data_IF_300625354105
#
_entry.id   IF_300625354105
#
_cell.length_a   1.000
_cell.length_b   1.000
_cell.length_c   1.000
_cell.angle_alpha   90.00
_cell.angle_beta   90.00
_cell.angle_gamma   90.00
#
_symmetry.space_group_name_H-M   'P 1'
#
loop_
_entity.id
_entity.type
_entity.pdbx_description
1 polymer ?
#
# COMPACT_ATOMS: atom_id res chain seq x y z
N UNK A 1 16.47 -5.99 -89.83
CA UNK A 1 16.41 -5.26 -88.71
C UNK A 1 15.40 -4.64 -88.44
N UNK A 2 14.10 -4.53 -87.90
CA UNK A 2 13.70 -5.73 -86.83
C UNK A 2 12.13 -5.33 -86.73
N UNK A 3 11.39 -6.64 -86.76
CA UNK A 3 10.40 -6.89 -86.81
C UNK A 3 9.32 -6.40 -85.15
N UNK A 4 7.87 -6.16 -84.88
CA UNK A 4 7.08 -6.87 -83.91
C UNK A 4 6.50 -7.94 -83.73
N UNK A 5 6.10 -8.57 -82.80
CA UNK A 5 5.87 -9.63 -82.40
C UNK A 5 4.10 -9.61 -82.21
N UNK A 6 3.32 -10.58 -82.75
CA UNK A 6 2.57 -10.80 -82.71
C UNK A 6 0.93 -10.03 -83.32
N UNK A 7 1.14 -10.29 -84.87
CA UNK A 7 0.28 -10.39 -85.56
C UNK A 7 -0.69 -10.96 -85.97
N UNK A 8 -1.99 -11.64 -86.21
CA UNK A 8 -3.13 -12.72 -86.76
C UNK A 8 -4.08 -11.90 -87.44
N UNK A 9 -3.85 -11.98 -88.85
CA UNK A 9 -5.40 -11.94 -89.21
C UNK A 9 -6.22 -12.57 -89.60
N UNK A 10 -7.63 -11.71 -89.50
CA UNK A 10 -8.74 -12.40 -89.77
C UNK A 10 -9.83 -11.95 -90.53
N UNK A 11 -9.49 -11.51 -92.08
CA UNK A 11 -10.34 -10.55 -92.84
C UNK A 11 -12.14 -11.78 -92.89
N UNK A 12 -12.85 -10.94 -92.41
CA UNK A 12 -14.42 -11.35 -92.86
C UNK A 12 -14.73 -9.66 -93.23
N UNK A 13 -16.13 -9.49 -94.20
CA UNK A 13 -16.19 -8.57 -94.60
C UNK A 13 -17.78 -8.38 -93.88
N UNK A 14 -17.97 -6.97 -92.91
CA UNK A 14 -19.58 -6.57 -93.16
C UNK A 14 -19.71 -6.69 -91.93
N UNK A 15 -20.13 -5.18 -91.28
CA UNK A 15 -21.22 -4.79 -90.45
C UNK A 15 -20.12 -4.65 -88.96
N UNK A 16 -20.11 -3.19 -88.57
CA UNK A 16 -19.83 -3.10 -87.27
C UNK A 16 -21.05 -3.21 -86.54
N UNK A 17 -20.92 -4.00 -84.89
CA UNK A 17 -21.67 -4.25 -84.11
C UNK A 17 -20.47 -4.55 -82.98
N UNK A 18 -20.71 -2.87 -82.11
CA UNK A 18 -19.80 -3.58 -80.61
C UNK A 18 -20.56 -4.47 -80.30
N UNK A 19 -19.95 -5.87 -79.90
CA UNK A 19 -20.25 -6.45 -78.70
C UNK A 19 -19.48 -6.08 -77.65
N UNK A 20 -20.00 -5.23 -76.27
CA UNK A 20 -19.49 -5.38 -74.72
C UNK A 20 -19.89 -6.18 -74.06
N UNK A 21 -18.59 -7.02 -74.29
CA UNK A 21 -18.59 -8.67 -73.26
C UNK A 21 -18.40 -7.39 -71.55
N UNK A 22 -19.27 -7.27 -70.80
CA UNK A 22 -19.46 -7.19 -69.37
C UNK A 22 -19.15 -8.27 -68.70
N UNK A 23 -17.57 -8.82 -68.73
CA UNK A 23 -17.28 -9.85 -68.29
C UNK A 23 -16.84 -9.13 -66.73
N UNK A 24 -18.60 -9.37 -65.88
CA UNK A 24 -18.49 -9.07 -64.59
C UNK A 24 -17.81 -10.25 -63.66
N UNK A 25 -16.48 -9.28 -63.49
CA UNK A 25 -15.64 -10.49 -62.41
C UNK A 25 -16.24 -9.81 -60.66
N UNK A 26 -16.97 -10.95 -60.41
CA UNK A 26 -17.24 -10.63 -58.90
C UNK A 26 -16.20 -10.95 -58.60
N UNK A 27 -15.37 -9.75 -57.49
CA UNK A 27 -14.59 -10.14 -56.72
C UNK A 27 -15.48 -10.61 -55.48
N UNK A 28 -15.46 -11.78 -54.84
CA UNK A 28 -16.11 -12.38 -53.71
C UNK A 28 -15.11 -11.62 -53.00
N UNK A 29 -15.51 -10.52 -52.42
CA UNK A 29 -15.19 -9.60 -51.05
C UNK A 29 -14.64 -10.85 -49.81
N UNK A 30 -13.67 -10.84 -49.54
CA UNK A 30 -13.26 -12.08 -48.40
C UNK A 30 -14.10 -11.73 -46.95
N UNK A 31 -14.50 -13.09 -46.29
CA UNK A 31 -15.40 -12.74 -45.28
C UNK A 31 -15.12 -11.73 -44.43
N UNK A 32 -15.78 -10.83 -43.40
CA UNK A 32 -15.47 -10.11 -42.22
C UNK A 32 -14.69 -10.44 -41.83
N UNK A 33 -13.26 -10.53 -41.59
CA UNK A 33 -12.88 -9.78 -40.10
C UNK A 33 -13.19 -10.22 -38.91
N UNK A 34 -13.73 -11.13 -38.09
CA UNK A 34 -13.66 -12.35 -37.37
C UNK A 34 -13.09 -12.48 -36.11
N UNK A 35 -11.14 -12.40 -36.88
CA UNK A 35 -10.36 -12.80 -36.23
C UNK A 35 -9.28 -11.52 -35.98
N UNK A 36 -9.90 -10.17 -35.75
CA UNK A 36 -9.60 -8.86 -35.52
C UNK A 36 -10.04 -8.31 -34.28
N UNK A 37 -11.61 -8.62 -34.41
CA UNK A 37 -12.40 -8.21 -32.82
C UNK A 37 -11.60 -8.81 -31.59
N UNK A 38 -11.03 -10.43 -31.44
CA UNK A 38 -10.57 -11.20 -30.67
C UNK A 38 -9.28 -10.64 -29.71
N UNK A 39 -8.65 -9.95 -30.36
CA UNK A 39 -7.50 -9.84 -29.81
C UNK A 39 -7.77 -8.23 -29.65
N UNK A 40 -8.68 -7.61 -29.99
CA UNK A 40 -8.86 -6.40 -29.11
C UNK A 40 -9.87 -6.01 -28.23
N UNK A 41 -10.59 -7.24 -28.06
CA UNK A 41 -11.37 -7.60 -26.72
C UNK A 41 -10.30 -8.28 -25.82
N UNK A 42 -9.50 -9.36 -26.62
CA UNK A 42 -8.51 -9.61 -25.30
C UNK A 42 -7.64 -8.89 -24.63
N UNK A 43 -7.09 -7.77 -25.26
CA UNK A 43 -6.89 -6.50 -24.74
C UNK A 43 -7.42 -5.74 -23.79
N UNK A 44 -8.30 -5.46 -24.38
CA UNK A 44 -9.43 -4.57 -23.59
C UNK A 44 -9.78 -5.17 -21.98
N UNK A 45 -10.16 -6.67 -22.17
CA UNK A 45 -9.96 -7.68 -20.86
C UNK A 45 -8.91 -7.59 -20.09
N UNK A 46 -7.79 -7.75 -20.32
CA UNK A 46 -6.42 -7.46 -19.76
C UNK A 46 -6.11 -6.25 -19.50
N UNK A 47 -6.13 -5.11 -19.85
CA UNK A 47 -6.18 -4.00 -19.15
C UNK A 47 -7.37 -3.53 -18.09
N UNK A 48 -8.50 -3.81 -18.38
CA UNK A 48 -9.46 -4.29 -17.45
C UNK A 48 -8.99 -4.83 -15.83
N UNK A 49 -8.59 -6.16 -16.10
CA UNK A 49 -7.96 -6.83 -15.36
C UNK A 49 -6.87 -5.88 -14.32
N UNK A 50 -6.02 -5.41 -15.12
CA UNK A 50 -4.86 -4.80 -14.73
C UNK A 50 -5.07 -3.40 -13.70
N UNK A 51 -6.03 -2.58 -14.09
CA UNK A 51 -6.92 -1.26 -13.93
C UNK A 51 -7.56 -1.86 -12.64
N UNK A 52 -8.45 -3.02 -12.34
CA UNK A 52 -9.21 -3.82 -11.27
C UNK A 52 -8.02 -4.51 -10.15
N UNK A 53 -7.03 -5.09 -10.31
CA UNK A 53 -5.76 -5.43 -9.61
C UNK A 53 -5.08 -3.94 -8.83
N UNK A 54 -4.76 -2.96 -9.94
CA UNK A 54 -4.41 -1.59 -9.18
C UNK A 54 -5.13 -0.68 -7.97
N UNK A 55 -6.90 -1.34 -8.71
CA UNK A 55 -7.72 -0.59 -7.75
C UNK A 55 -8.13 -1.25 -6.28
N UNK A 56 -7.81 -2.65 -6.52
CA UNK A 56 -7.83 -3.84 -5.27
C UNK A 56 -6.22 -3.26 -4.77
N UNK A 57 -5.53 -2.62 -4.59
CA UNK A 57 -4.81 -2.85 -3.73
C UNK A 57 -4.40 -2.04 -2.32
N UNK A 58 -5.01 -2.60 -1.31
CA UNK A 58 -5.12 -2.73 -0.18
C UNK A 58 -3.72 -1.43 0.17
N UNK A 59 -3.06 -0.46 0.64
CA UNK A 59 -1.96 0.21 1.04
C UNK A 59 -2.19 -0.05 2.53
N UNK A 60 -1.70 -0.80 2.89
CA UNK A 60 -0.89 -0.93 4.50
C UNK A 60 -0.47 0.47 4.52
N UNK A 61 -0.59 1.55 5.61
CA UNK A 61 0.22 2.90 6.11
C UNK A 61 0.94 2.31 7.33
N UNK A 62 2.11 2.65 7.56
CA UNK A 62 2.78 2.38 8.18
C UNK A 62 2.72 3.45 9.30
N UNK A 63 2.02 3.38 10.41
CA UNK A 63 2.18 4.93 11.29
C UNK A 63 2.92 4.85 12.18
N UNK A 64 3.96 6.09 11.92
CA UNK A 64 4.81 6.33 13.15
C UNK A 64 4.43 7.18 14.71
N UNK A 65 4.23 6.44 15.51
CA UNK A 65 4.17 7.44 17.04
C UNK A 65 5.16 7.51 17.78
N UNK A 66 5.27 9.00 17.73
CA UNK A 66 5.99 9.34 18.91
C UNK A 66 5.94 9.07 19.82
N UNK A 67 6.51 8.23 21.04
CA UNK A 67 6.41 8.29 22.70
C UNK A 67 6.22 9.27 23.17
N UNK A 68 5.17 9.81 24.04
CA UNK A 68 5.21 10.49 24.71
C UNK A 68 4.98 12.16 24.19
N UNK A 69 4.35 12.06 22.79
CA UNK A 69 4.19 12.99 22.01
C UNK A 69 5.23 14.09 22.03
N UNK A 70 5.10 15.18 22.22
CA UNK A 70 6.13 16.61 22.36
C UNK A 70 7.34 16.27 23.67
N UNK A 71 6.70 15.67 24.68
CA UNK A 71 7.64 15.35 25.94
C UNK A 71 8.44 14.37 25.92
N UNK A 72 8.40 13.55 24.66
CA UNK A 72 9.53 12.75 24.15
C UNK A 72 8.96 10.85 25.45
N UNK A 73 10.35 10.63 25.80
CA UNK A 73 10.53 9.52 26.41
C UNK A 73 11.01 10.17 27.98
N UNK A 74 10.94 10.13 28.88
CA UNK A 74 11.16 11.62 29.50
C UNK A 74 10.31 10.89 31.38
N UNK A 75 11.12 10.93 32.47
CA UNK A 75 10.04 11.30 33.61
C UNK A 75 9.18 12.52 33.88
N UNK A 76 8.09 12.19 34.71
CA UNK A 76 7.15 13.20 34.92
C UNK A 76 5.57 12.89 33.67
N UNK A 77 5.78 11.58 32.70
CA UNK A 77 5.09 11.97 31.40
C UNK A 77 3.87 11.06 31.92
N UNK A 78 2.69 11.08 31.23
CA UNK A 78 1.95 10.50 31.15
C UNK A 78 1.72 9.47 30.26
N UNK A 79 2.25 8.26 30.28
CA UNK A 79 2.11 7.21 28.90
C UNK A 79 0.70 6.20 29.14
N UNK A 80 -0.13 6.72 30.25
CA UNK A 80 -1.28 5.96 30.35
C UNK A 80 -1.95 6.17 29.69
N UNK A 81 -2.42 7.87 29.68
CA UNK A 81 -3.22 8.65 28.99
C UNK A 81 -2.42 8.43 27.71
N UNK A 82 -1.34 8.99 27.26
CA UNK A 82 -0.43 8.61 25.75
C UNK A 82 -1.18 7.31 24.92
N UNK A 83 -0.68 6.27 25.62
CA UNK A 83 -0.83 5.25 25.17
C UNK A 83 -2.14 4.45 24.98
N UNK A 84 -3.39 5.36 25.07
CA UNK A 84 -5.21 5.02 25.39
C UNK A 84 -5.06 6.27 24.05
N UNK A 85 -4.75 7.24 23.30
CA UNK A 85 -4.48 8.15 22.87
C UNK A 85 -4.85 7.48 21.51
N UNK A 86 -4.36 6.79 21.01
CA UNK A 86 -3.92 5.52 19.59
C UNK A 86 -4.55 4.34 19.43
N UNK A 87 -4.56 4.06 18.18
CA UNK A 87 -5.02 2.58 18.20
C UNK A 87 -3.83 1.82 17.26
N UNK A 88 -2.79 1.08 18.28
CA UNK A 88 -2.09 0.61 17.05
C UNK A 88 -2.62 -0.44 16.36
N UNK A 89 -1.51 -0.52 15.19
CA UNK A 89 -1.96 -2.06 13.98
C UNK A 89 -0.69 -2.32 13.49
N UNK A 90 -0.70 -3.64 13.33
CA UNK A 90 0.46 -4.31 12.27
C UNK A 90 1.38 -3.67 11.33
N UNK A 91 2.44 -3.31 11.04
CA UNK A 91 3.32 -2.62 10.34
C UNK A 91 3.39 -0.80 10.99
N UNK A 92 3.16 -0.64 11.97
CA UNK A 92 3.15 0.45 13.15
C UNK A 92 4.69 0.28 13.65
N UNK A 93 4.96 1.70 14.00
CA UNK A 93 6.05 2.24 14.44
C UNK A 93 6.09 2.92 15.48
N UNK A 94 6.81 2.50 17.04
CA UNK A 94 7.05 3.71 17.90
C UNK A 94 8.40 4.09 17.60
N UNK A 95 8.19 5.48 18.30
CA UNK A 95 9.92 6.46 18.32
C UNK A 95 9.92 6.73 19.66
N UNK A 96 11.07 6.49 20.15
CA UNK A 96 11.53 6.72 21.77
C UNK A 96 12.48 7.52 21.92
N UNK A 97 12.61 9.01 21.94
CA UNK A 97 13.46 10.22 21.63
C UNK A 97 13.66 10.96 23.24
N UNK A 98 14.91 10.46 23.57
CA UNK A 98 15.52 10.48 24.90
C UNK A 98 16.86 11.00 24.86
N UNK A 99 17.68 11.31 25.96
CA UNK A 99 19.04 12.23 25.80
C UNK A 99 19.72 10.52 25.90
N UNK A 100 20.52 9.82 25.06
CA UNK A 100 21.37 8.73 25.38
C UNK A 100 22.05 8.71 26.43
N UNK A 101 21.95 7.66 27.27
CA UNK A 101 22.07 7.29 28.69
C UNK A 101 21.58 7.90 29.70
N UNK A 102 20.77 8.23 29.72
CA UNK A 102 19.55 8.85 30.50
C UNK A 102 18.69 8.09 30.83
N UNK A 103 18.44 7.39 29.55
CA UNK A 103 16.98 6.39 29.78
C UNK A 103 17.68 5.52 28.66
N UNK A 104 16.56 4.12 28.87
CA UNK A 104 16.82 2.73 27.85
C UNK A 104 14.66 2.88 27.50
N UNK A 105 15.45 1.76 26.59
CA UNK A 105 14.01 1.50 26.43
C UNK A 105 14.33 -0.50 26.05
N UNK A 106 12.80 -0.63 27.47
CA UNK A 106 12.97 -2.37 27.50
C UNK A 106 11.45 -2.92 27.45
N UNK A 107 11.72 -3.54 25.77
CA UNK A 107 10.88 -4.12 25.82
C UNK A 107 10.41 -5.54 26.88
N UNK A 108 9.32 -5.54 27.58
CA UNK A 108 9.18 -6.64 28.78
C UNK A 108 8.02 -7.55 28.41
N UNK A 109 8.02 -8.80 29.45
CA UNK A 109 6.45 -9.60 29.66
C UNK A 109 5.96 -8.42 30.27
N UNK A 110 4.69 -8.66 30.43
CA UNK A 110 3.49 -8.08 31.41
C UNK A 110 4.16 -8.08 32.97
N UNK A 111 4.23 -9.72 33.49
CA UNK A 111 5.19 -9.60 34.79
C UNK A 111 5.76 -7.98 35.24
N UNK A 112 7.03 -8.21 34.53
CA UNK A 112 8.15 -7.86 34.68
C UNK A 112 7.63 -5.98 34.49
N UNK A 113 6.72 -5.81 33.51
CA UNK A 113 6.10 -4.35 32.90
C UNK A 113 5.25 -4.46 34.58
N UNK A 114 4.64 -5.53 35.25
CA UNK A 114 3.95 -4.79 36.60
C UNK A 114 4.57 -4.58 37.72
N UNK A 115 5.83 -5.07 38.13
CA UNK A 115 6.84 -5.32 38.59
C UNK A 115 8.08 -4.15 39.06
N UNK A 116 8.43 -3.71 37.48
CA UNK A 116 9.45 -3.13 37.34
C UNK A 116 10.78 -3.85 37.98
N UNK A 117 10.64 -5.48 37.37
CA UNK A 117 11.78 -6.18 38.11
C UNK A 117 12.14 -6.52 36.59
N UNK A 118 13.41 -6.37 36.04
CA UNK A 118 14.09 -6.86 34.91
C UNK A 118 14.69 -7.84 34.88
N UNK A 119 14.58 -8.72 36.14
CA UNK A 119 15.96 -9.98 36.56
C UNK A 119 15.52 -11.16 34.97
N UNK A 120 14.18 -11.17 34.82
CA UNK A 120 13.65 -12.32 34.03
C UNK A 120 12.99 -12.25 32.67
N UNK A 121 12.39 -10.69 32.62
CA UNK A 121 11.61 -10.52 31.31
C UNK A 121 11.78 -9.88 30.37
N UNK A 122 12.73 -8.99 30.86
CA UNK A 122 13.36 -7.88 29.41
C UNK A 122 13.92 -8.94 28.22
N UNK A 123 12.87 -8.72 27.05
CA UNK A 123 13.20 -9.62 25.89
C UNK A 123 13.70 -8.84 24.71
N UNK A 124 13.57 -7.32 24.78
CA UNK A 124 15.00 -6.54 24.06
C UNK A 124 14.84 -5.47 24.73
N UNK A 125 16.12 -4.85 24.23
CA UNK A 125 17.08 -3.62 25.01
C UNK A 125 17.33 -2.99 24.06
N UNK A 126 16.74 -1.20 24.12
CA UNK A 126 17.03 -0.16 22.88
C UNK A 126 17.55 0.81 24.12
N UNK A 127 19.02 1.40 23.40
CA UNK A 127 19.60 2.81 24.45
C UNK A 127 20.35 3.52 23.37
N UNK A 128 19.59 3.81 21.81
CA UNK A 128 20.29 5.30 21.35
C UNK A 128 19.77 6.60 21.41
N UNK A 129 18.67 6.77 22.45
CA UNK A 129 18.15 7.96 22.52
C UNK A 129 17.28 8.32 20.89
N UNK A 130 17.10 7.39 20.17
CA UNK A 130 16.50 8.04 18.83
C UNK A 130 15.99 6.56 18.08
N UNK A 131 15.37 5.17 19.28
CA UNK A 131 14.49 4.23 19.07
C UNK A 131 13.58 3.83 18.37
N UNK A 132 13.87 2.82 17.78
CA UNK A 132 12.53 2.39 16.60
C UNK A 132 11.60 1.28 16.77
N UNK A 133 11.04 1.45 17.38
CA UNK A 133 10.19 -0.32 17.84
C UNK A 133 9.03 -0.56 16.69
N UNK A 134 9.52 -1.60 15.44
CA UNK A 134 8.47 -2.11 15.08
C UNK A 134 7.51 -2.82 15.29
N UNK A 135 5.53 -2.52 15.55
CA UNK A 135 4.85 -3.78 15.80
C UNK A 135 4.63 -4.78 14.74
N UNK A 136 5.45 -5.85 14.84
CA UNK A 136 5.07 -6.35 13.69
C UNK A 136 3.96 -7.93 13.68
N UNK A 137 3.90 -7.70 15.22
CA UNK A 137 2.54 -8.70 15.52
C UNK A 137 1.78 -7.97 16.08
N UNK A 138 0.47 -9.00 16.07
CA UNK A 138 -0.86 -8.40 16.99
C UNK A 138 -1.03 -9.05 18.23
N UNK A 139 -1.28 -7.97 19.20
CA UNK A 139 -0.67 -8.65 20.58
C UNK A 139 -0.68 -7.32 21.35
N UNK A 140 -0.09 -8.05 22.90
CA UNK A 140 0.06 -6.56 23.55
C UNK A 140 1.59 -6.58 23.69
N UNK A 141 1.63 -5.26 23.88
CA UNK A 141 3.45 -4.85 23.97
C UNK A 141 3.34 -4.16 25.45
N UNK A 142 4.54 -4.25 25.78
CA UNK A 142 4.92 -3.87 27.46
C UNK A 142 6.17 -2.91 27.68
N UNK A 143 6.39 -1.88 27.57
CA UNK A 143 7.70 -0.94 27.66
C UNK A 143 8.07 -0.48 28.97
N UNK A 144 9.25 -0.65 29.55
CA UNK A 144 9.53 0.22 31.08
C UNK A 144 11.10 1.20 30.70
N UNK A 145 11.47 2.18 31.07
CA UNK A 145 12.67 2.30 31.34
C UNK A 145 13.36 1.55 32.85
N UNK A 146 14.18 0.78 32.68
CA UNK A 146 15.45 0.18 33.82
C UNK A 146 16.22 0.69 34.27
N UNK A 147 16.27 2.13 34.25
CA UNK A 147 16.74 2.79 35.02
C UNK A 147 16.44 3.13 36.19
N UNK A 148 17.11 2.36 37.45
CA UNK A 148 17.10 2.49 39.00
C UNK A 148 15.69 3.49 38.94
N UNK A 149 14.32 3.61 39.23
CA UNK A 149 13.36 4.31 40.03
C UNK A 149 12.20 4.83 38.80
N UNK A 150 13.10 4.90 37.10
CA UNK A 150 12.43 5.59 36.17
C UNK A 150 10.74 4.52 36.19
N UNK A 151 10.82 3.11 36.24
CA UNK A 151 9.87 2.55 35.86
C UNK A 151 8.87 2.60 37.00
N UNK A 152 9.27 2.43 38.12
CA UNK A 152 8.41 2.70 39.54
C UNK A 152 7.93 4.09 38.95
N UNK A 153 8.44 5.36 38.92
CA UNK A 153 7.73 6.69 39.05
C UNK A 153 7.59 7.04 37.81
N UNK A 154 6.91 5.84 37.06
CA UNK A 154 5.77 5.49 35.78
C UNK A 154 6.18 6.01 34.54
N UNK A 155 7.43 5.91 34.37
CA UNK A 155 8.10 5.47 32.63
C UNK A 155 8.37 4.30 32.25
N UNK A 156 6.64 3.71 31.76
CA UNK A 156 6.16 2.45 31.73
C UNK A 156 4.93 2.81 30.95
N UNK A 157 4.45 1.78 29.85
CA UNK A 157 3.28 1.53 29.39
C UNK A 157 3.28 0.24 29.15
N UNK A 158 2.29 0.32 28.32
CA UNK A 158 1.48 -1.31 27.43
C UNK A 158 -0.05 -0.77 26.08
N UNK A 159 1.04 -1.35 25.18
CA UNK A 159 -0.47 -0.82 24.06
C UNK A 159 -0.69 -2.36 23.55
N UNK A 160 -1.97 -2.09 23.29
CA UNK A 160 -2.93 -3.17 21.95
C UNK A 160 -2.59 -3.10 20.90
N UNK A 161 -2.02 -3.58 20.36
CA UNK A 161 -1.70 -4.23 18.35
C UNK A 161 -2.83 -5.06 18.03
N UNK A 162 -3.40 -4.39 16.69
CA UNK A 162 -4.34 -4.89 16.10
C UNK A 162 -3.91 -6.18 15.12
N UNK A 163 -4.37 -7.30 15.23
CA UNK A 163 -3.68 -8.40 14.34
C UNK A 163 -4.40 -7.75 12.53
N UNK A 164 -3.74 -7.57 11.75
CA UNK A 164 -4.03 -7.78 10.35
C UNK A 164 -5.29 -9.11 10.65
N UNK A 165 -6.29 -8.38 10.41
CA UNK A 165 -6.99 -9.54 9.94
C UNK A 165 -6.90 -9.79 8.32
N UNK A 166 -7.01 -11.44 7.69
CA UNK A 166 -7.15 -11.05 6.21
C UNK A 166 -8.70 -10.97 5.41
N UNK A 167 -9.69 -10.69 6.57
CA UNK A 167 -10.86 -10.14 6.54
C UNK A 167 -11.70 -9.21 7.43
N UNK A 168 -11.95 -7.97 6.93
CA UNK A 168 -12.41 -6.41 7.45
C UNK A 168 -13.76 -7.20 7.99
N UNK A 169 -13.78 -7.06 9.10
CA UNK A 169 -15.29 -7.32 10.52
C UNK A 169 -14.79 -6.54 11.45
N UNK A 170 -15.24 -5.40 11.78
CA UNK A 170 -15.47 -4.77 13.22
C UNK A 170 -15.97 -5.67 14.01
N UNK A 171 -15.02 -5.87 15.36
CA UNK A 171 -15.92 -6.26 16.71
C UNK A 171 -15.46 -5.91 17.30
N UNK A 172 -16.04 -4.69 18.12
CA UNK A 172 -16.20 -4.01 19.11
C UNK A 172 -15.91 -5.03 20.42
N UNK A 173 -15.36 -4.93 21.34
CA UNK A 173 -15.20 -5.67 22.74
C UNK A 173 -15.70 -4.25 23.26
N UNK A 174 -16.97 -4.02 24.10
CA UNK A 174 -16.94 -3.76 25.00
C UNK A 174 -16.43 -3.28 26.31
N UNK A 175 -15.37 -3.03 26.86
CA UNK A 175 -14.64 -3.05 28.18
C UNK A 175 -15.96 -1.93 28.84
N UNK A 176 -16.29 -2.45 29.98
CA UNK A 176 -17.35 -1.71 30.83
C UNK A 176 -16.48 -0.34 31.50
N UNK A 177 -17.29 0.98 31.99
CA UNK A 177 -17.09 2.18 32.22
C UNK A 177 -16.82 2.59 33.81
N UNK A 178 -15.57 2.43 34.64
CA UNK A 178 -15.68 3.80 35.37
C UNK A 178 -15.30 4.97 35.48
N UNK A 179 -16.36 5.92 35.65
CA UNK A 179 -16.62 7.03 36.48
C UNK A 179 -15.52 7.92 36.29
N UNK A 180 -16.02 9.18 35.89
CA UNK A 180 -15.94 10.59 35.45
C UNK A 180 -15.62 11.49 36.44
N UNK A 181 -14.24 12.51 36.05
CA UNK A 181 -13.93 13.32 37.08
C UNK A 181 -13.58 14.83 36.01
N UNK A 182 -14.08 15.22 35.48
CA UNK A 182 -13.94 15.92 34.75
C UNK A 182 -13.27 17.42 34.72
N UNK A 183 -13.22 18.32 33.88
CA UNK A 183 -11.95 19.40 33.41
C UNK A 183 -11.09 19.65 32.74
N UNK A 184 -12.14 19.84 31.28
CA UNK A 184 -11.68 20.15 29.88
C UNK A 184 -10.72 21.30 30.04
N UNK A 185 -9.75 21.66 28.44
CA UNK A 185 -9.60 22.66 27.57
C UNK A 185 -9.55 22.02 26.54
N UNK A 186 -9.92 22.21 25.98
CA UNK A 186 -9.25 22.39 24.19
C UNK A 186 -7.73 22.82 23.81
N UNK A 187 -7.25 22.11 23.00
CA UNK A 187 -6.48 22.52 22.19
C UNK A 187 -6.27 21.60 20.82
N UNK A 188 -5.38 22.28 19.99
CA UNK A 188 -6.00 22.74 18.12
C UNK A 188 -4.80 21.25 17.52
N UNK A 189 -5.53 20.44 16.95
CA UNK A 189 -4.90 19.60 16.09
C UNK A 189 -4.16 19.99 14.96
N UNK A 190 -2.84 19.98 15.24
CA UNK A 190 -1.97 20.18 14.02
C UNK A 190 -0.86 19.22 14.25
N UNK A 191 -0.08 18.65 13.45
CA UNK A 191 -0.53 17.90 12.15
C UNK A 191 0.10 16.44 11.86
N UNK A 192 -0.42 15.60 10.90
CA UNK A 192 -0.21 14.63 10.54
C UNK A 192 1.16 15.02 9.42
N UNK A 193 2.45 14.54 9.74
CA UNK A 193 3.19 14.37 9.06
C UNK A 193 3.37 13.08 7.64
N UNK A 194 3.00 12.96 6.54
CA UNK A 194 3.13 12.23 5.51
C UNK A 194 4.52 12.34 4.96
N UNK A 195 5.48 11.61 4.98
CA UNK A 195 6.27 11.61 3.98
C UNK A 195 6.25 10.65 3.52
N UNK A 196 5.62 10.81 1.96
CA UNK A 196 5.39 9.72 0.65
C UNK A 196 6.37 9.21 0.42
N UNK A 197 7.15 7.99 0.40
CA UNK A 197 8.03 7.74 -0.82
C UNK A 197 7.04 7.70 -2.06
N UNK A 198 7.94 8.59 -2.89
CA UNK A 198 7.42 8.83 -4.21
C UNK A 198 8.56 7.63 -5.24
N UNK A 199 7.69 6.47 -5.50
CA UNK A 199 8.17 5.52 -6.13
C UNK A 199 7.59 5.92 -7.66
N UNK A 200 9.09 6.69 -8.08
CA UNK A 200 8.79 7.36 -10.19
C UNK A 200 8.45 5.92 -10.31
N UNK A 201 7.44 5.40 -11.03
CA UNK A 201 7.21 4.72 -12.65
C UNK A 201 6.79 5.14 -13.30
N UNK A 202 8.14 5.58 -13.86
CA UNK A 202 8.02 5.64 -15.76
C UNK A 202 7.71 4.52 -16.40
N UNK A 203 6.73 4.61 -16.68
CA UNK A 203 6.41 3.61 -17.86
C UNK A 203 5.32 4.48 -18.89
N UNK A 204 6.63 4.67 -19.60
CA UNK A 204 6.22 5.49 -21.04
C UNK A 204 6.74 4.78 -21.98
N UNK A 205 5.39 4.23 -22.93
CA UNK A 205 5.78 4.16 -24.64
C UNK A 205 6.53 2.85 -24.93
N UNK A 206 5.57 1.51 -25.29
CA UNK A 206 6.02 1.61 -26.89
C UNK A 206 4.97 -0.03 -27.02
N UNK A 207 3.61 0.17 -27.75
CA UNK A 207 2.98 -1.34 -28.18
C UNK A 207 2.30 -0.68 -29.36
N UNK A 208 2.12 0.13 -29.93
CA UNK A 208 2.27 1.03 -31.45
C UNK A 208 3.25 0.96 -32.36
N UNK A 209 3.61 -0.48 -32.66
CA UNK A 209 4.06 -0.09 -33.64
C UNK A 209 3.45 -1.77 -34.48
N UNK A 210 2.51 -2.70 -34.57
CA UNK A 210 2.16 -3.33 -35.64
C UNK A 210 0.28 -2.59 -36.31
N UNK A 211 0.37 -1.80 -37.39
CA UNK A 211 0.17 -1.86 -38.71
C UNK A 211 0.76 -1.58 -39.87
#
# INVERSE_FOLDING_TARGET
MSKPPNTWWAMTSGGIRAITTSSSNKLSSPPPSKAMDSNLTLCHTLSAIFLLCLLAQRHVQATEYMVGDDLGWDTGNNYLLWSQKYKFSVGDVLVFKYEEGQHDVCQVREETYRSCDPTSGITKIYNSGNDQVNLTEGGKYWFICNITGHCQGGMKFGISVASASPNGGGGGGLAPPPEEQGGGAAGEAVGRGRVGWVLGLAIGGLCLLSY
#
